data_IF_926845392946
#
_entry.id   IF_926845392946
#
_cell.length_a   1.000
_cell.length_b   1.000
_cell.length_c   1.000
_cell.angle_alpha   90.00
_cell.angle_beta   90.00
_cell.angle_gamma   90.00
#
_symmetry.space_group_name_H-M   'P 1'
#
loop_
_entity.id
_entity.type
_entity.pdbx_description
1 polymer ?
#
# COMPACT_ATOMS: atom_id res chain seq x y z
N UNK A 1 15.30 -20.78 -57.67
CA UNK A 1 15.56 -19.19 -57.45
C UNK A 1 14.41 -19.20 -56.54
N UNK A 2 15.63 -17.95 -55.95
CA UNK A 2 15.99 -18.05 -54.51
C UNK A 2 14.07 -17.14 -54.10
N UNK A 3 13.79 -17.06 -52.74
CA UNK A 3 12.76 -16.36 -52.24
C UNK A 3 13.71 -15.19 -51.20
N UNK A 4 13.93 -14.10 -51.24
CA UNK A 4 14.44 -13.21 -50.30
C UNK A 4 13.07 -12.86 -49.00
N UNK A 5 13.63 -13.23 -47.93
CA UNK A 5 12.95 -12.64 -46.55
C UNK A 5 14.15 -11.45 -46.65
N UNK A 6 12.78 -10.23 -46.12
CA UNK A 6 13.10 -8.65 -46.35
C UNK A 6 12.57 -9.04 -44.69
N UNK A 7 13.98 -8.52 -44.11
CA UNK A 7 13.57 -8.08 -42.41
C UNK A 7 13.56 -6.63 -42.27
N UNK A 8 12.72 -6.43 -42.34
CA UNK A 8 12.33 -4.67 -41.88
C UNK A 8 12.66 -4.51 -40.16
N UNK A 9 13.83 -3.86 -40.32
CA UNK A 9 14.81 -3.03 -38.86
C UNK A 9 14.04 -2.04 -38.67
N UNK A 10 13.00 -2.06 -37.41
CA UNK A 10 13.02 -0.96 -36.71
C UNK A 10 13.26 -0.29 -35.95
N UNK A 11 14.23 0.75 -36.70
CA UNK A 11 14.86 2.02 -36.10
C UNK A 11 14.25 3.09 -35.08
N UNK A 12 13.72 3.04 -33.88
CA UNK A 12 12.97 3.80 -33.14
C UNK A 12 14.22 4.90 -33.09
N UNK A 13 13.79 6.21 -33.31
CA UNK A 13 14.89 7.48 -33.09
C UNK A 13 13.95 8.07 -31.66
N UNK A 14 15.07 8.49 -30.85
CA UNK A 14 15.02 9.55 -29.44
C UNK A 14 14.11 10.78 -30.25
N UNK A 15 13.10 10.82 -30.08
CA UNK A 15 12.32 12.39 -30.27
C UNK A 15 11.59 12.68 -29.19
N UNK A 16 12.00 13.53 -28.92
CA UNK A 16 11.39 14.63 -27.44
C UNK A 16 9.95 14.44 -27.17
N UNK A 17 9.87 14.14 -26.11
CA UNK A 17 8.32 14.40 -25.55
C UNK A 17 8.39 15.81 -25.70
N UNK A 18 6.29 16.25 -25.66
CA UNK A 18 5.62 17.75 -25.79
C UNK A 18 5.86 17.82 -23.82
N UNK A 19 6.58 19.33 -23.38
CA UNK A 19 6.32 19.72 -22.51
C UNK A 19 4.75 19.81 -21.61
N UNK A 20 3.84 19.45 -22.42
CA UNK A 20 2.24 19.68 -21.94
C UNK A 20 1.50 18.83 -20.88
N UNK A 21 2.46 18.17 -20.08
CA UNK A 21 1.28 17.19 -19.44
C UNK A 21 1.76 17.66 -17.77
N UNK A 22 2.76 17.88 -17.37
CA UNK A 22 3.20 18.73 -16.44
C UNK A 22 2.53 19.57 -15.06
N UNK A 23 1.71 20.25 -15.76
CA UNK A 23 0.90 21.39 -14.87
C UNK A 23 0.22 20.72 -13.70
N UNK A 24 -0.74 20.13 -14.68
CA UNK A 24 -2.25 19.99 -14.04
C UNK A 24 -1.59 18.05 -13.12
N UNK A 25 -0.72 17.41 -13.27
CA UNK A 25 -0.28 16.35 -12.67
C UNK A 25 0.20 16.98 -11.17
N UNK A 26 1.18 18.36 -11.22
CA UNK A 26 1.97 19.32 -10.47
C UNK A 26 0.59 19.38 -9.27
N UNK A 27 -0.77 20.16 -9.95
CA UNK A 27 -1.72 20.67 -9.30
C UNK A 27 -2.35 20.21 -8.22
N UNK A 28 -2.40 18.75 -8.43
CA UNK A 28 -3.39 17.33 -8.04
C UNK A 28 -2.44 17.19 -6.54
N UNK A 29 -1.30 16.88 -6.85
CA UNK A 29 -0.20 17.05 -5.93
C UNK A 29 -0.34 17.78 -4.96
N UNK A 30 -0.10 19.02 -5.35
CA UNK A 30 -0.09 20.31 -4.38
C UNK A 30 -1.08 20.69 -3.59
N UNK A 31 -2.45 20.28 -4.12
CA UNK A 31 -3.64 20.94 -2.93
C UNK A 31 -3.53 19.24 -2.41
N UNK A 32 -3.02 18.58 -2.27
CA UNK A 32 -2.76 17.34 -1.52
C UNK A 32 -1.71 16.88 -0.40
N UNK A 33 -0.60 17.93 -0.95
CA UNK A 33 0.09 18.71 -0.07
C UNK A 33 -0.61 19.32 1.15
N UNK A 34 -1.47 20.11 0.81
CA UNK A 34 -1.73 21.62 2.12
C UNK A 34 -2.97 20.61 2.87
N UNK A 35 -3.06 19.20 2.78
CA UNK A 35 -4.06 18.69 3.67
C UNK A 35 -3.11 17.70 4.09
N UNK A 36 -2.45 16.79 4.03
CA UNK A 36 -1.12 16.25 4.46
C UNK A 36 -0.20 16.93 5.59
N UNK A 37 0.16 16.39 6.72
CA UNK A 37 0.88 16.88 7.63
C UNK A 37 2.42 17.03 6.97
N UNK A 38 3.34 17.28 7.46
CA UNK A 38 4.89 17.86 7.14
C UNK A 38 5.35 16.63 7.68
N UNK A 39 5.10 16.12 9.05
CA UNK A 39 5.66 15.17 9.36
C UNK A 39 5.15 13.87 8.80
N UNK A 40 4.07 13.83 8.36
CA UNK A 40 3.30 12.52 7.19
C UNK A 40 4.60 12.45 5.98
N UNK A 41 4.40 13.35 5.48
CA UNK A 41 5.49 13.07 4.15
C UNK A 41 6.99 12.54 4.74
N UNK A 42 7.56 13.29 5.62
CA UNK A 42 8.80 13.20 5.55
C UNK A 42 8.85 11.54 6.10
N UNK A 43 8.26 10.90 7.22
CA UNK A 43 8.16 9.69 7.26
C UNK A 43 7.87 8.99 6.04
N UNK A 44 6.85 9.32 5.03
CA UNK A 44 6.30 8.01 3.85
C UNK A 44 7.58 8.92 3.07
N UNK A 45 8.33 9.46 3.06
CA UNK A 45 9.55 9.65 1.48
C UNK A 45 10.95 9.01 2.26
N UNK A 46 10.64 9.16 3.55
CA UNK A 46 11.83 8.16 4.44
C UNK A 46 11.82 7.13 3.89
N UNK A 47 10.62 6.33 4.10
CA UNK A 47 10.08 5.23 3.87
C UNK A 47 10.60 4.68 2.72
N UNK A 48 9.85 5.61 1.50
CA UNK A 48 10.13 5.27 0.03
C UNK A 48 11.78 5.08 -0.42
N UNK A 49 12.65 5.72 0.55
CA UNK A 49 13.78 5.44 0.12
C UNK A 49 14.69 4.34 0.93
N UNK A 50 14.04 4.20 1.88
CA UNK A 50 14.68 2.90 2.55
C UNK A 50 14.11 1.77 2.34
N UNK A 51 13.02 1.40 1.79
CA UNK A 51 12.20 0.23 2.13
C UNK A 51 12.42 -0.47 0.33
N UNK A 52 12.86 -1.89 0.87
CA UNK A 52 13.94 -2.38 -0.58
C UNK A 52 12.33 -3.20 -1.36
N UNK A 53 11.88 -3.15 -2.80
CA UNK A 53 11.67 -4.13 -3.71
C UNK A 53 12.29 -5.29 -3.87
N UNK A 54 12.07 -6.80 -3.03
CA UNK A 54 12.73 -7.70 -2.97
C UNK A 54 13.39 -7.67 -4.75
N UNK A 55 13.04 -8.04 -5.75
CA UNK A 55 13.80 -7.75 -7.24
C UNK A 55 14.74 -6.95 -7.39
N UNK A 56 15.39 -6.08 -6.41
CA UNK A 56 16.15 -5.16 -6.81
C UNK A 56 17.34 -5.67 -6.07
N UNK A 57 18.63 -4.59 -6.44
CA UNK A 57 19.68 -5.37 -5.88
C UNK A 57 19.73 -5.13 -4.38
N UNK A 58 20.03 -5.71 -3.33
CA UNK A 58 20.21 -5.94 -1.81
C UNK A 58 20.41 -4.68 -1.51
N UNK A 59 20.08 -3.47 -0.70
CA UNK A 59 20.76 -2.41 0.16
C UNK A 59 21.92 -2.72 0.45
N UNK A 60 22.85 -1.58 0.67
CA UNK A 60 24.05 -1.77 1.40
C UNK A 60 24.15 -1.79 2.91
N UNK A 61 24.49 -2.87 3.70
CA UNK A 61 24.21 -3.34 4.91
C UNK A 61 24.32 -1.98 6.05
N UNK A 62 23.91 -1.28 6.89
CA UNK A 62 24.55 -1.02 7.89
C UNK A 62 25.39 -0.89 8.46
N UNK A 63 26.35 0.57 8.56
CA UNK A 63 27.76 0.63 8.99
C UNK A 63 27.32 0.19 10.53
N UNK A 64 26.77 0.25 11.44
CA UNK A 64 26.72 -0.64 12.66
C UNK A 64 25.34 -0.68 13.21
N UNK A 65 24.89 -1.98 14.01
CA UNK A 65 23.24 -2.20 14.25
C UNK A 65 22.90 -1.15 15.08
N UNK A 66 21.62 -0.82 14.84
CA UNK A 66 20.64 0.32 15.03
C UNK A 66 20.48 -0.08 16.66
N UNK A 67 20.70 1.20 17.54
CA UNK A 67 20.50 0.69 19.30
C UNK A 67 19.31 1.31 19.18
N UNK A 68 18.57 0.85 20.55
CA UNK A 68 16.78 0.91 20.66
C UNK A 68 16.29 0.06 20.98
N UNK A 69 15.29 0.09 20.55
CA UNK A 69 14.44 -0.46 20.22
C UNK A 69 13.32 -0.72 18.97
N UNK A 70 13.38 -2.12 18.20
CA UNK A 70 13.06 -1.99 16.81
C UNK A 70 11.72 -2.24 16.66
N UNK A 71 10.63 -1.87 15.83
CA UNK A 71 8.99 -2.15 15.75
C UNK A 71 9.09 -2.50 14.52
N UNK A 72 8.60 -3.85 14.24
CA UNK A 72 8.27 -4.66 12.77
C UNK A 72 6.74 -4.77 13.02
N UNK A 73 6.78 -4.41 11.72
CA UNK A 73 5.08 -4.57 10.80
C UNK A 73 5.11 -5.62 9.92
N UNK A 74 4.28 -6.55 9.82
CA UNK A 74 4.46 -7.73 8.91
C UNK A 74 2.95 -7.12 8.27
N UNK A 75 2.99 -6.95 7.24
CA UNK A 75 1.05 -7.09 6.65
C UNK A 75 1.51 -7.82 5.18
N UNK A 76 0.02 -9.12 5.54
CA UNK A 76 -0.03 -9.65 4.48
C UNK A 76 -1.11 -9.30 3.43
N UNK A 77 -0.78 -8.36 3.13
CA UNK A 77 -1.78 -7.63 1.85
C UNK A 77 -2.48 -8.71 0.92
N UNK A 78 -3.44 -8.33 0.10
CA UNK A 78 -4.28 -9.00 -0.80
C UNK A 78 -3.67 -9.18 -2.42
N UNK A 79 -2.15 -8.26 -2.53
CA UNK A 79 -1.27 -8.12 -3.39
C UNK A 79 0.23 -8.01 -3.40
N UNK A 80 0.40 -7.25 -2.03
CA UNK A 80 1.33 -7.14 -2.25
C UNK A 80 1.71 -7.62 -0.24
N UNK A 81 3.07 -8.02 -0.02
CA UNK A 81 3.58 -8.67 1.50
C UNK A 81 4.67 -7.55 1.61
N UNK A 82 4.41 -7.05 3.24
CA UNK A 82 5.64 -6.13 3.37
C UNK A 82 6.00 -6.42 5.39
N UNK A 83 7.64 -6.21 5.17
CA UNK A 83 7.77 -6.12 5.66
C UNK A 83 8.55 -4.96 6.93
N UNK A 84 7.54 -4.24 7.28
CA UNK A 84 8.26 -2.43 7.61
C UNK A 84 9.63 -2.39 9.44
N UNK A 85 10.20 -1.97 9.27
CA UNK A 85 10.96 -1.69 10.57
C UNK A 85 11.30 -0.46 10.89
N UNK A 86 10.60 -0.01 11.83
CA UNK A 86 10.71 1.29 12.39
C UNK A 86 11.99 0.79 13.75
N UNK A 87 12.31 2.52 13.81
CA UNK A 87 13.16 2.72 15.64
C UNK A 87 11.95 2.80 16.56
N UNK A 88 12.54 3.13 17.89
CA UNK A 88 11.67 3.17 19.07
C UNK A 88 10.87 4.71 19.43
N UNK A 89 11.13 5.55 17.98
CA UNK A 89 10.32 6.88 17.70
C UNK A 89 9.66 6.65 16.36
N UNK A 90 9.31 5.89 16.01
CA UNK A 90 8.71 5.41 14.74
C UNK A 90 8.87 5.95 13.88
N UNK A 91 10.61 6.43 13.27
CA UNK A 91 11.42 6.35 12.12
C UNK A 91 11.18 5.02 11.25
N UNK A 92 10.86 5.34 9.82
CA UNK A 92 11.46 4.27 9.46
C UNK A 92 13.13 4.06 9.25
N UNK A 93 13.26 2.10 9.36
CA UNK A 93 15.12 2.26 9.57
C UNK A 93 15.02 1.68 7.82
N UNK A 94 14.16 0.41 7.72
CA UNK A 94 14.33 -0.33 6.45
C UNK A 94 12.99 -0.77 6.15
N UNK A 95 12.67 -1.40 5.33
CA UNK A 95 11.68 -2.98 5.18
C UNK A 95 11.87 -3.43 3.68
N UNK A 96 11.11 -4.29 3.63
CA UNK A 96 10.96 -5.23 2.33
C UNK A 96 9.85 -5.00 1.82
N UNK A 97 9.47 -5.29 0.60
CA UNK A 97 8.22 -5.51 -0.09
C UNK A 97 7.92 -6.44 -1.59
N UNK A 98 7.44 -7.42 -1.48
CA UNK A 98 7.17 -8.01 -2.70
C UNK A 98 5.48 -8.23 -3.42
N UNK A 99 5.44 -8.32 -4.64
CA UNK A 99 3.96 -8.99 -5.23
C UNK A 99 3.80 -10.37 -4.93
N UNK A 100 2.95 -10.14 -3.65
CA UNK A 100 2.51 -11.62 -3.61
C UNK A 100 1.22 -11.77 -3.14
N UNK A 101 0.37 -12.63 -3.65
CA UNK A 101 -1.25 -12.99 -3.64
C UNK A 101 -1.40 -14.26 -2.49
N UNK A 102 -1.04 -13.51 -1.29
CA UNK A 102 -1.12 -14.71 -0.08
C UNK A 102 -2.22 -14.82 0.83
N UNK A 103 -2.84 -13.73 0.47
CA UNK A 103 -4.29 -13.44 1.26
C UNK A 103 -5.54 -13.35 0.22
N UNK A 104 -6.51 -13.38 0.67
CA UNK A 104 -7.71 -13.27 -0.53
C UNK A 104 -8.88 -13.41 0.79
N UNK A 105 -10.02 -12.29 0.33
CA UNK A 105 -10.99 -12.00 1.31
C UNK A 105 -10.98 -12.15 2.28
N UNK A 106 -9.57 -11.62 3.35
CA UNK A 106 -9.20 -11.71 4.66
C UNK A 106 -8.45 -12.90 5.60
N UNK A 107 -8.55 -14.08 4.29
CA UNK A 107 -8.28 -15.15 4.09
C UNK A 107 -6.53 -15.50 4.22
N UNK A 108 -5.39 -16.09 4.91
CA UNK A 108 -5.06 -16.82 4.21
C UNK A 108 -4.57 -17.55 3.84
N UNK A 109 -4.51 -17.60 2.58
CA UNK A 109 -4.75 -18.78 1.21
C UNK A 109 -3.83 -19.76 0.71
N UNK A 110 -2.56 -18.73 1.06
CA UNK A 110 -1.31 -19.51 0.92
C UNK A 110 -0.12 -19.22 2.22
N UNK A 111 -0.72 -19.87 3.18
CA UNK A 111 0.08 -19.69 4.34
C UNK A 111 2.03 -20.97 4.14
N UNK A 112 1.92 -21.43 4.15
CA UNK A 112 3.44 -21.95 3.90
C UNK A 112 4.16 -20.85 2.92
N UNK A 113 3.70 -20.57 1.58
CA UNK A 113 4.25 -19.25 0.80
C UNK A 113 4.17 -18.24 2.06
N UNK A 114 3.11 -17.57 2.31
CA UNK A 114 3.30 -16.47 3.39
C UNK A 114 4.47 -16.60 4.20
N UNK A 115 4.76 -17.78 4.99
CA UNK A 115 5.32 -17.76 6.12
C UNK A 115 7.08 -18.10 5.22
N UNK A 116 7.05 -18.57 4.29
CA UNK A 116 8.29 -18.90 3.28
C UNK A 116 9.08 -17.04 3.17
N UNK A 117 8.06 -16.74 3.03
CA UNK A 117 8.42 -14.79 2.25
C UNK A 117 8.88 -14.12 3.08
N UNK A 118 7.90 -14.16 4.33
CA UNK A 118 8.03 -13.50 5.60
C UNK A 118 9.57 -13.88 6.58
N UNK A 119 9.69 -15.32 6.40
CA UNK A 119 10.94 -15.75 6.78
C UNK A 119 11.98 -15.41 5.73
N UNK A 120 12.01 -15.25 4.85
CA UNK A 120 13.02 -14.39 3.92
C UNK A 120 13.51 -13.07 3.95
N UNK A 121 11.84 -12.60 3.68
CA UNK A 121 12.56 -11.10 3.89
C UNK A 121 12.87 -10.59 5.38
N UNK A 122 12.64 -11.30 6.50
CA UNK A 122 13.56 -11.03 7.76
C UNK A 122 14.58 -11.44 7.81
N UNK A 123 15.01 -12.60 7.27
CA UNK A 123 16.21 -13.05 7.13
C UNK A 123 17.60 -11.85 6.40
N UNK A 124 16.97 -11.32 5.41
CA UNK A 124 17.54 -10.29 4.61
C UNK A 124 17.58 -8.93 5.10
N UNK A 125 16.41 -8.52 5.83
CA UNK A 125 16.66 -7.63 6.95
C UNK A 125 17.53 -7.27 8.19
N UNK A 126 17.57 -8.51 8.40
CA UNK A 126 18.94 -8.74 9.94
C UNK A 126 19.58 -8.89 9.27
N UNK A 127 20.67 -9.56 8.63
CA UNK A 127 21.60 -9.05 7.27
C UNK A 127 22.17 -7.78 7.16
N UNK A 128 21.15 -6.96 6.61
CA UNK A 128 21.28 -5.30 6.71
C UNK A 128 21.64 -4.77 7.64
N UNK A 129 20.87 -4.95 8.78
CA UNK A 129 20.42 -4.45 10.25
C UNK A 129 21.84 -4.94 11.02
N UNK A 130 22.47 -6.49 10.67
CA UNK A 130 23.17 -6.91 11.57
C UNK A 130 22.97 -6.93 13.15
N UNK A 131 21.30 -7.03 12.98
CA UNK A 131 20.78 -7.55 14.07
C UNK A 131 18.87 -8.31 14.07
N UNK A 132 19.36 -9.74 15.00
CA UNK A 132 17.98 -10.16 15.08
C UNK A 132 16.28 -9.22 15.10
N UNK A 133 15.73 -9.29 14.41
CA UNK A 133 14.18 -9.16 14.59
C UNK A 133 12.90 -9.95 15.41
N UNK A 134 12.93 -10.02 16.72
CA UNK A 134 12.30 -11.00 17.38
C UNK A 134 11.04 -10.89 17.52
N UNK A 135 10.36 -9.71 17.68
CA UNK A 135 9.02 -9.31 17.74
C UNK A 135 8.40 -8.49 16.30
N UNK A 136 7.30 -8.87 16.02
CA UNK A 136 6.07 -8.06 15.01
C UNK A 136 5.07 -7.70 15.54
N UNK A 137 4.21 -6.57 15.27
CA UNK A 137 2.67 -6.70 15.00
C UNK A 137 2.33 -7.00 13.52
N UNK A 138 1.08 -7.32 13.18
CA UNK A 138 0.65 -7.29 12.08
C UNK A 138 -0.88 -7.19 12.09
N UNK A 139 -1.27 -7.08 11.10
CA UNK A 139 -2.89 -6.49 10.96
C UNK A 139 -3.64 -7.54 10.09
N UNK A 140 -5.54 -6.74 10.20
CA UNK A 140 -6.26 -7.55 9.55
C UNK A 140 -7.21 -6.48 9.01
N UNK A 141 -7.89 -7.05 7.85
CA UNK A 141 -9.01 -5.98 7.44
C UNK A 141 -10.49 -6.09 8.16
N UNK A 142 -10.86 -4.89 7.76
CA UNK A 142 -12.31 -4.86 8.57
C UNK A 142 -13.38 -6.05 8.78
N UNK A 143 -14.22 -6.62 9.55
CA UNK A 143 -14.93 -7.29 8.97
C UNK A 143 -14.61 -8.93 9.00
N UNK A 144 -13.14 -9.23 9.32
CA UNK A 144 -12.99 -10.48 9.27
C UNK A 144 -12.81 -11.13 10.84
N UNK A 145 -13.74 -12.44 10.61
CA UNK A 145 -13.86 -12.76 11.78
C UNK A 145 -12.38 -13.09 12.94
N UNK A 146 -12.59 -12.82 13.79
CA UNK A 146 -11.36 -12.67 14.91
C UNK A 146 -10.42 -14.51 15.19
N UNK A 147 -11.48 -15.44 14.15
CA UNK A 147 -10.77 -16.78 14.25
C UNK A 147 -9.87 -17.24 13.22
N UNK A 148 -10.30 -16.03 11.64
CA UNK A 148 -9.13 -16.20 10.70
C UNK A 148 -8.44 -14.94 10.91
N UNK A 149 -8.41 -14.39 11.33
CA UNK A 149 -7.48 -12.98 12.18
C UNK A 149 -6.28 -13.77 12.76
N UNK A 150 -6.06 -14.86 13.40
CA UNK A 150 -5.62 -15.83 14.10
C UNK A 150 -4.67 -16.13 12.85
N UNK A 151 -4.56 -16.34 11.65
CA UNK A 151 -3.72 -16.68 10.26
C UNK A 151 -2.73 -16.31 10.71
N UNK A 152 -2.71 -14.58 10.48
CA UNK A 152 -2.11 -13.77 10.32
C UNK A 152 -1.10 -13.76 11.35
N UNK A 153 -1.18 -14.28 12.80
CA UNK A 153 -0.42 -14.04 13.73
C UNK A 153 0.33 -15.58 13.62
N UNK A 154 -0.50 -16.36 13.31
CA UNK A 154 0.30 -17.77 12.75
C UNK A 154 1.48 -17.54 11.80
N UNK A 155 1.40 -16.86 11.14
CA UNK A 155 2.60 -16.80 9.80
C UNK A 155 3.60 -16.00 10.53
N UNK A 156 3.18 -14.93 11.06
CA UNK A 156 4.37 -14.33 12.02
C UNK A 156 5.11 -15.13 12.51
N UNK A 157 4.41 -15.95 13.66
CA UNK A 157 5.14 -16.74 14.23
C UNK A 157 6.08 -18.15 13.55
N UNK A 158 5.37 -19.12 12.97
CA UNK A 158 5.99 -20.05 11.95
C UNK A 158 7.44 -19.05 11.24
N UNK A 159 7.23 -17.97 10.74
CA UNK A 159 8.39 -17.18 10.67
C UNK A 159 9.26 -16.79 11.32
N UNK A 160 9.25 -17.20 12.77
CA UNK A 160 9.77 -17.09 13.87
C UNK A 160 10.13 -15.62 14.20
N UNK A 161 8.83 -14.92 14.20
CA UNK A 161 8.44 -13.89 15.14
C UNK A 161 7.53 -13.79 16.92
N UNK A 162 7.66 -12.74 17.31
CA UNK A 162 6.87 -13.11 18.64
C UNK A 162 5.84 -12.36 17.62
N UNK A 163 4.78 -12.64 17.77
CA UNK A 163 3.36 -11.98 17.26
C UNK A 163 2.62 -10.90 18.77
N UNK A 164 3.20 -9.77 18.91
CA UNK A 164 3.01 -8.69 19.70
C UNK A 164 1.59 -8.34 19.67
N UNK A 165 1.20 -8.27 18.36
CA UNK A 165 -0.46 -8.12 18.59
C UNK A 165 -1.09 -8.38 17.31
N UNK A 166 -2.45 -7.96 17.23
CA UNK A 166 -3.08 -7.82 15.86
C UNK A 166 -4.13 -6.55 15.69
N UNK A 167 -3.69 -5.43 14.78
CA UNK A 167 -4.15 -4.26 14.81
C UNK A 167 -5.34 -3.89 13.45
N UNK A 168 -6.36 -3.71 13.46
CA UNK A 168 -7.09 -3.53 12.51
C UNK A 168 -6.43 -1.99 11.54
N UNK A 169 -6.28 -2.90 10.19
CA UNK A 169 -5.91 -1.97 9.46
C UNK A 169 -6.22 -0.35 9.14
N UNK A 170 -7.17 0.05 9.30
CA UNK A 170 -7.48 1.66 9.29
C UNK A 170 -7.39 2.19 10.67
N UNK A 171 -7.06 1.79 11.72
CA UNK A 171 -6.37 2.02 13.37
C UNK A 171 -5.13 2.12 12.53
N UNK A 172 -4.28 1.20 11.93
CA UNK A 172 -2.69 1.33 11.76
C UNK A 172 -2.77 2.63 11.11
N UNK A 173 -3.70 2.27 9.78
CA UNK A 173 -3.45 3.68 9.11
C UNK A 173 -3.57 4.80 9.49
N UNK A 174 -4.86 5.46 10.75
CA UNK A 174 -4.94 6.32 10.68
C UNK A 174 -3.63 6.53 11.97
N UNK A 175 -3.18 5.71 13.16
CA UNK A 175 -1.82 6.22 13.67
C UNK A 175 -0.58 6.82 13.18
N UNK A 176 -0.60 6.82 11.71
CA UNK A 176 0.39 6.96 11.06
C UNK A 176 -0.39 8.83 9.90
N UNK A 177 -1.59 8.63 9.64
CA UNK A 177 -2.36 9.68 8.66
C UNK A 177 -2.57 10.62 9.77
N UNK A 178 -3.19 10.30 11.24
CA UNK A 178 -3.53 11.44 12.18
C UNK A 178 -4.79 12.11 11.95
N UNK A 179 -5.84 11.63 11.21
CA UNK A 179 -6.85 12.33 10.93
C UNK A 179 -7.72 12.66 12.39
N UNK A 180 -8.40 13.59 12.67
CA UNK A 180 -8.81 14.00 13.79
C UNK A 180 -10.38 13.98 13.92
N UNK A 181 -10.63 13.88 12.77
CA UNK A 181 -12.32 13.74 11.66
C UNK A 181 -12.22 13.84 10.63
N UNK A 182 -12.99 12.94 9.97
CA UNK A 182 -12.44 12.20 8.46
C UNK A 182 -13.01 11.44 8.07
N UNK A 183 -12.36 10.66 7.09
CA UNK A 183 -12.75 9.24 6.40
C UNK A 183 -11.56 9.15 5.63
N UNK A 184 -10.86 7.83 6.45
CA UNK A 184 -9.66 6.89 6.08
C UNK A 184 -10.31 5.62 4.81
N UNK A 185 -10.18 5.99 3.82
CA UNK A 185 -10.46 5.00 2.54
C UNK A 185 -8.87 4.37 1.96
N UNK A 186 -8.74 2.82 2.80
CA UNK A 186 -7.32 1.84 2.42
C UNK A 186 -7.88 1.04 0.98
N UNK A 187 -7.68 1.70 -0.08
CA UNK A 187 -8.08 0.75 -1.65
C UNK A 187 -6.74 -0.07 -1.46
N UNK A 188 -6.94 -1.03 -1.23
CA UNK A 188 -5.97 -2.09 -1.23
C UNK A 188 -5.79 -3.11 -2.62
N UNK A 189 -5.68 -4.30 -2.75
CA UNK A 189 -5.41 -4.60 -3.89
C UNK A 189 -6.85 -5.81 -3.92
N UNK A 190 -7.58 -6.37 -3.33
CA UNK A 190 -8.75 -7.45 -3.41
C UNK A 190 -9.92 -6.38 -2.68
N UNK A 191 -9.09 -5.83 -1.46
CA UNK A 191 -10.62 -4.87 -0.48
C UNK A 191 -9.94 -3.17 -0.93
N UNK A 192 -11.09 -2.53 0.11
CA UNK A 192 -11.59 -1.41 -0.02
C UNK A 192 -11.97 -1.38 1.67
N UNK A 193 -10.90 -1.19 2.45
CA UNK A 193 -11.23 -0.93 3.95
C UNK A 193 -11.63 0.66 3.80
N UNK A 194 -12.58 0.61 4.76
CA UNK A 194 -13.11 2.80 5.31
C UNK A 194 -13.54 2.67 6.51
N UNK A 195 -13.01 3.43 7.12
CA UNK A 195 -13.35 4.08 8.54
C UNK A 195 -13.48 5.38 8.42
N UNK A 196 -14.58 5.61 9.37
CA UNK A 196 -14.88 7.08 10.09
C UNK A 196 -14.00 7.13 11.20
N UNK A 197 -13.19 8.37 11.42
CA UNK A 197 -12.79 8.70 12.38
C UNK A 197 -13.37 10.13 12.67
N UNK A 198 -13.46 10.30 14.60
CA UNK A 198 -14.15 11.17 15.26
C UNK A 198 -13.57 11.47 16.72
N UNK A 199 -13.13 12.48 16.37
CA UNK A 199 -12.18 12.95 17.86
C UNK A 199 -10.97 11.94 17.88
N UNK A 200 -10.20 11.89 16.40
CA UNK A 200 -9.08 10.65 16.27
C UNK A 200 -9.09 9.16 16.83
N UNK A 201 -10.63 9.20 16.93
CA UNK A 201 -10.70 7.42 17.14
C UNK A 201 -11.59 6.91 16.10
N UNK A 202 -11.24 5.45 15.61
CA UNK A 202 -12.34 4.91 14.69
C UNK A 202 -13.56 4.76 15.51
N UNK A 203 -14.63 5.42 14.69
CA UNK A 203 -16.06 5.14 14.88
C UNK A 203 -16.91 4.43 14.35
N UNK A 204 -16.37 3.61 13.25
CA UNK A 204 -17.06 3.26 11.87
C UNK A 204 -16.11 2.47 11.18
N UNK A 205 -16.07 1.19 11.02
CA UNK A 205 -15.69 0.24 9.93
C UNK A 205 -16.12 -0.57 9.17
N UNK A 206 -15.92 -0.35 7.79
CA UNK A 206 -16.35 -1.17 6.50
C UNK A 206 -14.90 -1.83 5.65
N UNK A 207 -15.56 -3.28 4.94
CA UNK A 207 -14.76 -3.24 4.18
C UNK A 207 -15.55 -4.07 3.11
N UNK A 208 -14.94 -4.12 1.99
CA UNK A 208 -15.90 -4.16 0.78
C UNK A 208 -14.78 -4.75 -0.72
N UNK A 209 -15.29 -5.86 -1.51
CA UNK A 209 -14.49 -6.94 -2.07
C UNK A 209 -14.38 -6.28 -3.47
N UNK A 210 -13.69 -4.87 -3.51
CA UNK A 210 -13.30 -4.74 -4.31
C UNK A 210 -11.67 -3.59 -4.12
N UNK A 211 -11.20 -3.77 -5.39
CA UNK A 211 -9.45 -2.40 -5.29
C UNK A 211 -8.67 -2.62 -6.15
N UNK A 212 -7.48 -2.66 -6.14
CA UNK A 212 -6.72 -2.74 -7.97
C UNK A 212 -6.72 -4.15 -8.24
N UNK A 213 -6.84 -5.57 -8.44
CA UNK A 213 -7.28 -6.51 -8.75
C UNK A 213 -8.28 -5.94 -9.95
N UNK A 214 -9.38 -5.49 -9.35
CA UNK A 214 -10.36 -5.31 -10.45
C UNK A 214 -9.90 -3.97 -11.57
N UNK A 215 -8.99 -3.32 -10.83
CA UNK A 215 -8.17 -2.39 -12.02
C UNK A 215 -7.11 -2.88 -13.44
N UNK A 216 -6.63 -4.25 -12.01
CA UNK A 216 -5.91 -4.91 -13.43
C UNK A 216 -6.43 -6.12 -14.24
N UNK A 217 -7.75 -6.26 -13.77
CA UNK A 217 -8.59 -6.78 -14.38
C UNK A 217 -9.41 -6.14 -15.59
N UNK A 218 -9.63 -4.88 -15.48
CA UNK A 218 -10.36 -4.14 -15.98
C UNK A 218 -9.30 -4.06 -17.21
N UNK A 219 -8.09 -3.66 -16.72
CA UNK A 219 -6.79 -3.10 -17.72
C UNK A 219 -6.70 -4.72 -19.11
N UNK A 220 -6.04 -5.82 -18.19
CA UNK A 220 -6.12 -6.40 -18.65
C UNK A 220 -7.16 -7.53 -20.00
N UNK A 221 -8.56 -7.21 -19.57
CA UNK A 221 -9.06 -7.41 -20.52
C UNK A 221 -9.15 -6.36 -21.34
N UNK A 222 -9.33 -5.08 -21.40
CA UNK A 222 -9.24 -4.00 -22.17
C UNK A 222 -8.04 -4.13 -23.46
N UNK A 223 -6.86 -4.74 -22.63
CA UNK A 223 -5.67 -4.76 -23.84
C UNK A 223 -5.25 -6.16 -23.93
N UNK A 224 -5.99 -7.33 -24.10
CA UNK A 224 -5.89 -8.37 -23.92
C UNK A 224 -4.21 -9.05 -23.49
N UNK A 225 -4.08 -8.71 -22.79
CA UNK A 225 -2.65 -9.11 -21.54
C UNK A 225 -2.99 -9.75 -20.39
N UNK A 226 -2.35 -10.96 -19.85
CA UNK A 226 -1.92 -11.10 -18.49
C UNK A 226 -2.26 -10.63 -17.32
N UNK A 227 -2.83 -10.62 -16.68
CA UNK A 227 -2.93 -9.99 -15.17
C UNK A 227 -1.63 -9.37 -14.91
N UNK A 228 -0.58 -10.08 -14.62
CA UNK A 228 0.77 -9.82 -14.03
C UNK A 228 1.33 -8.62 -15.19
N UNK A 229 0.92 -8.84 -16.35
CA UNK A 229 1.74 -7.67 -17.56
C UNK A 229 0.69 -6.59 -16.94
N UNK A 230 -0.97 -6.81 -16.87
CA UNK A 230 -1.97 -5.69 -16.61
C UNK A 230 -1.61 -4.60 -15.11
N UNK A 231 -1.00 -5.31 -14.02
CA UNK A 231 -0.52 -4.98 -12.54
C UNK A 231 0.63 -4.17 -12.99
N UNK A 232 1.50 -4.27 -13.45
CA UNK A 232 2.67 -3.89 -14.26
C UNK A 232 2.85 -2.46 -14.85
N UNK A 233 1.40 -2.57 -15.61
CA UNK A 233 1.16 -1.27 -16.74
C UNK A 233 0.64 -0.45 -15.61
N UNK A 234 -0.57 -0.99 -14.30
CA UNK A 234 -1.30 -0.23 -13.72
C UNK A 234 0.02 0.31 -12.52
N UNK A 235 0.71 -0.05 -11.82
CA UNK A 235 1.28 0.88 -10.90
C UNK A 235 3.07 1.78 -11.85
N UNK A 236 2.42 1.58 -12.99
CA UNK A 236 3.78 2.83 -14.03
C UNK A 236 2.93 4.07 -14.28
N UNK A 237 3.83 4.79 -13.64
CA UNK A 237 2.98 6.74 -13.43
C UNK A 237 3.04 6.72 -14.82
N UNK A 238 3.57 6.16 -16.10
CA UNK A 238 3.84 7.07 -17.47
C UNK A 238 2.70 6.25 -17.81
N UNK A 239 2.06 5.11 -17.22
CA UNK A 239 1.23 4.50 -18.46
C UNK A 239 -0.21 5.21 -18.12
N UNK A 240 -0.56 5.33 -15.99
CA UNK A 240 -1.46 5.61 -15.68
C UNK A 240 -2.78 6.51 -16.78
N UNK A 241 -2.26 7.71 -17.37
CA UNK A 241 -3.10 8.71 -17.74
C UNK A 241 -3.52 7.78 -19.37
N UNK A 242 -2.71 7.18 -19.83
CA UNK A 242 -3.54 6.50 -20.86
C UNK A 242 -4.74 5.07 -20.16
N UNK A 243 -4.64 4.83 -19.35
CA UNK A 243 -5.39 3.64 -18.68
C UNK A 243 -6.38 4.26 -17.89
N UNK A 244 -6.25 5.48 -17.79
CA UNK A 244 -7.72 6.00 -17.44
C UNK A 244 -8.88 6.23 -17.63
N UNK A 245 -9.01 6.31 -18.41
CA UNK A 245 -10.56 5.97 -19.27
C UNK A 245 -10.60 4.67 -18.84
N UNK A 246 -10.03 3.73 -19.11
CA UNK A 246 -10.49 1.95 -18.79
C UNK A 246 -10.58 1.97 -17.38
N UNK A 247 -9.75 2.64 -16.38
CA UNK A 247 -9.84 2.37 -15.20
C UNK A 247 -11.11 3.09 -14.13
N UNK A 248 -11.38 3.90 -14.75
CA UNK A 248 -12.26 5.37 -14.09
C UNK A 248 -13.76 4.54 -14.15
N UNK A 249 -14.56 3.63 -14.36
CA UNK A 249 -15.39 3.05 -13.72
C UNK A 249 -15.02 2.37 -12.70
N UNK A 250 -14.13 1.67 -12.36
CA UNK A 250 -13.88 1.08 -11.12
C UNK A 250 -13.72 2.00 -9.96
N UNK A 251 -13.23 2.83 -10.33
CA UNK A 251 -12.36 4.52 -9.44
C UNK A 251 -13.52 4.79 -8.97
N UNK A 252 -14.96 5.34 -9.68
CA UNK A 252 -16.47 5.88 -9.73
C UNK A 252 -17.06 4.63 -8.78
N UNK A 253 -16.99 3.27 -8.79
CA UNK A 253 -17.61 2.17 -8.22
C UNK A 253 -16.76 2.32 -6.67
N UNK A 254 -15.59 2.40 -6.46
CA UNK A 254 -14.96 2.59 -5.09
C UNK A 254 -15.39 4.00 -4.61
N UNK A 255 -15.54 5.46 -5.00
CA UNK A 255 -16.06 6.28 -4.72
C UNK A 255 -17.48 6.49 -4.16
N UNK A 256 -18.41 5.39 -5.19
CA UNK A 256 -20.15 5.35 -4.66
C UNK A 256 -19.97 4.25 -3.58
N UNK A 257 -18.89 3.26 -3.42
CA UNK A 257 -18.78 2.59 -2.33
C UNK A 257 -18.68 3.67 -1.00
N UNK A 258 -17.36 4.48 -1.02
CA UNK A 258 -17.16 5.13 0.30
C UNK A 258 -18.45 5.75 0.48
N UNK A 259 -18.94 6.85 -1.03
CA UNK A 259 -20.60 7.72 -0.53
C UNK A 259 -21.66 7.15 0.52
N UNK A 260 -21.70 5.54 -0.07
CA UNK A 260 -22.98 4.76 0.72
C UNK A 260 -22.37 4.82 1.90
N UNK A 261 -21.03 4.54 2.74
CA UNK A 261 -21.10 4.09 4.21
C UNK A 261 -20.33 4.90 4.45
N UNK A 262 -20.58 6.17 4.43
CA UNK A 262 -20.49 7.60 5.23
C UNK A 262 -21.78 8.22 5.32
N UNK A 263 -22.52 7.67 4.66
CA UNK A 263 -24.07 8.28 4.42
C UNK A 263 -24.46 8.98 6.36
N UNK A 264 -24.91 9.92 6.57
CA UNK A 264 -25.11 9.73 8.21
C UNK A 264 -23.50 10.58 9.25
N UNK A 265 -22.50 10.39 8.35
CA UNK A 265 -21.65 10.96 9.16
C UNK A 265 -21.30 12.10 8.34
N UNK A 266 -20.86 13.07 9.37
CA UNK A 266 -19.92 14.36 9.34
C UNK A 266 -18.92 14.40 8.55
N UNK A 267 -18.38 14.18 7.76
CA UNK A 267 -17.00 13.31 7.27
C UNK A 267 -16.42 15.30 6.40
N UNK A 268 -15.50 15.96 7.37
CA UNK A 268 -14.89 16.79 6.45
C UNK A 268 -13.66 16.83 5.53
N UNK A 269 -13.30 15.86 5.33
CA UNK A 269 -12.31 15.17 4.42
C UNK A 269 -11.89 13.75 4.42
N UNK A 270 -11.32 13.52 3.06
CA UNK A 270 -11.23 11.54 3.06
C UNK A 270 -9.78 11.46 2.46
N UNK A 271 -8.95 10.46 3.24
CA UNK A 271 -7.68 10.50 3.34
C UNK A 271 -7.60 9.25 2.22
N UNK A 272 -7.36 8.94 1.37
CA UNK A 272 -6.90 7.73 0.32
C UNK A 272 -5.88 6.96 0.35
N UNK A 273 -5.59 5.84 1.25
CA UNK A 273 -4.09 5.38 1.36
C UNK A 273 -4.83 3.79 0.61
N UNK A 274 -3.44 3.18 1.16
CA UNK A 274 -3.34 1.87 0.15
C UNK A 274 -2.57 2.05 -1.73
N UNK A 275 -1.84 0.65 -1.61
CA UNK A 275 -1.45 1.28 -3.13
C UNK A 275 -2.16 1.66 -4.23
N UNK A 276 -3.18 0.76 -4.21
CA UNK A 276 -4.10 1.33 -5.11
C UNK A 276 -4.68 2.94 -5.59
N UNK A 277 -4.98 3.56 -4.57
CA UNK A 277 -5.18 4.89 -4.17
C UNK A 277 -3.91 6.08 -5.10
N UNK A 278 -2.65 5.64 -5.31
CA UNK A 278 -1.21 5.92 -6.18
C UNK A 278 -2.10 6.26 -7.38
N UNK A 279 -3.40 5.85 -8.04
CA UNK A 279 -3.58 5.93 -9.39
C UNK A 279 -3.84 7.30 -9.68
N UNK A 280 -3.39 7.63 -11.03
CA UNK A 280 -3.64 8.86 -11.14
C UNK A 280 -5.02 9.54 -11.21
N UNK A 281 -5.51 10.49 -10.74
CA UNK A 281 -6.46 11.28 -10.46
C UNK A 281 -8.09 10.13 -9.84
N UNK A 282 -7.23 9.26 -8.73
CA UNK A 282 -7.82 8.64 -7.37
C UNK A 282 -8.40 9.58 -6.67
N UNK A 283 -7.96 10.25 -5.99
CA UNK A 283 -8.38 11.28 -5.47
C UNK A 283 -9.90 12.63 -5.88
N UNK A 284 -9.00 13.12 -7.23
CA UNK A 284 -10.16 13.75 -8.10
C UNK A 284 -11.24 12.78 -7.94
N UNK A 285 -11.58 11.72 -8.75
CA UNK A 285 -13.01 10.95 -8.85
C UNK A 285 -13.72 10.97 -7.59
N UNK A 286 -12.84 10.25 -6.72
CA UNK A 286 -13.59 10.76 -5.14
C UNK A 286 -14.48 11.43 -4.64
N UNK A 287 -13.51 12.91 -4.82
CA UNK A 287 -14.09 13.98 -4.54
C UNK A 287 -14.80 14.57 -5.09
N UNK A 288 -15.06 14.19 -6.34
CA UNK A 288 -16.19 14.49 -7.71
C UNK A 288 -17.30 14.12 -7.27
N UNK A 289 -17.65 12.91 -7.09
CA UNK A 289 -18.47 12.40 -7.00
C UNK A 289 -19.25 12.07 -5.36
N UNK A 290 -18.20 12.41 -4.12
CA UNK A 290 -18.94 12.23 -2.48
C UNK A 290 -18.89 13.96 -2.59
N UNK A 291 -18.42 14.86 -2.80
CA UNK A 291 -18.90 16.34 -3.20
C UNK A 291 -17.38 16.67 -1.68
N UNK A 292 -16.71 15.88 -1.28
CA UNK A 292 -16.25 15.94 -0.27
C UNK A 292 -14.59 16.18 -0.60
N UNK A 293 -13.66 17.05 0.09
CA UNK A 293 -12.57 17.26 -0.02
C UNK A 293 -11.73 15.70 0.09
N UNK A 294 -10.77 15.49 -0.67
CA UNK A 294 -10.15 14.04 -0.49
C UNK A 294 -8.63 14.29 -1.34
N UNK A 295 -7.90 13.37 -0.88
CA UNK A 295 -6.18 13.38 -0.63
C UNK A 295 -5.91 11.79 -1.02
N UNK A 296 -4.51 12.11 -1.49
CA UNK A 296 -3.64 10.87 -0.93
C UNK A 296 -2.19 11.13 -0.74
N UNK A 297 -1.95 10.55 0.45
CA UNK A 297 -0.25 11.21 0.61
C UNK A 297 0.87 10.40 -0.38
N UNK A 298 1.97 11.38 0.04
CA UNK A 298 2.77 10.37 -0.74
C UNK A 298 3.22 9.13 -0.41
N UNK A 299 3.51 8.48 -1.56
CA UNK A 299 3.84 6.86 -1.34
C UNK A 299 2.14 6.43 0.00
N UNK A 300 1.41 5.80 -0.82
CA UNK A 300 -0.22 5.18 0.08
C UNK A 300 0.34 3.78 0.62
N UNK A 301 0.72 3.13 -0.35
CA UNK A 301 1.00 1.46 -0.02
C UNK A 301 1.53 1.48 1.34
N UNK A 302 2.70 2.55 1.95
CA UNK A 302 3.58 2.50 2.96
C UNK A 302 2.84 2.67 4.27
N UNK A 303 1.86 3.55 4.32
CA UNK A 303 1.05 4.00 5.04
C UNK A 303 0.54 2.89 6.49
N UNK A 304 0.06 1.53 5.85
CA UNK A 304 -0.87 0.68 6.71
C UNK A 304 0.18 -0.12 6.95
N UNK A 305 1.10 -0.83 6.32
CA UNK A 305 2.69 -1.24 7.06
C UNK A 305 3.50 -0.69 8.06
N UNK A 306 3.40 0.93 7.72
CA UNK A 306 4.42 1.42 8.74
C UNK A 306 3.57 1.02 9.86
N UNK A 307 2.53 2.16 9.79
CA UNK A 307 0.80 1.57 10.85
C UNK A 307 1.12 0.74 11.71
N UNK A 308 1.47 -0.62 11.13
CA UNK A 308 1.48 -1.76 11.72
C UNK A 308 2.38 -1.83 12.67
N UNK A 309 3.77 -1.46 12.11
CA UNK A 309 5.07 -0.74 13.14
C UNK A 309 4.64 -0.91 13.92
N UNK A 310 4.30 0.87 13.94
CA UNK A 310 4.10 1.64 15.16
C UNK A 310 3.48 0.73 16.63
N UNK A 311 2.69 -0.12 16.05
CA UNK A 311 1.64 -0.82 17.11
C UNK A 311 2.81 -2.03 17.85
N UNK A 312 3.58 -2.06 17.59
CA UNK A 312 4.78 -3.19 18.01
C UNK A 312 5.51 -2.92 19.11
N UNK A 313 4.47 -2.54 20.48
CA UNK A 313 4.82 -2.13 21.48
C UNK A 313 6.01 -3.66 22.04
N UNK A 314 6.88 -3.71 21.85
CA UNK A 314 7.75 -4.50 22.99
C UNK A 314 8.35 -3.99 24.03
N UNK A 315 7.99 -4.21 25.38
CA UNK A 315 8.25 -3.68 26.89
C UNK A 315 9.71 -3.85 26.69
N UNK A 316 10.42 -2.84 27.03
CA UNK A 316 11.98 -2.55 27.13
C UNK A 316 12.48 -4.02 28.06
N UNK A 317 12.87 -5.21 28.25
CA UNK A 317 13.61 -6.26 28.51
C UNK A 317 14.97 -5.49 29.68
#
# INVERSE_FOLDING_TARGET
MSSRARTRTWKWCCRRVPRAISADVQKTRNDGAVLSSPELRQVLSRAADLFHWVDHPEPAPFDSPPLGNLKVGVDLGTAYLTVAVLNENDQPLTGEYQFAQVARDGLVVDFVGAVDLVKRMKDSIEKRLGRELTHAASGFPPGVPRVEVQATAHVVEAAGLICTGLVDEPTAANALVGLKNGVIVDVGGGTTGIAVVENGEVVYTADEATGGTHFSLVIAGAHDILFEQAERLKIDPEKQPELFPVVKPVLEKVASIVARHIEGFHVPEIALVGGTSAFYRAAEVVAEYTGIPTWVPDHPALVTPIGMAMHNNVDPS
#
